data_IF_892881747936
#
_entry.id   IF_892881747936
#
_cell.length_a   1.000
_cell.length_b   1.000
_cell.length_c   1.000
_cell.angle_alpha   90.00
_cell.angle_beta   90.00
_cell.angle_gamma   90.00
#
_symmetry.space_group_name_H-M   'P 1'
#
loop_
_entity.id
_entity.type
_entity.pdbx_description
1 polymer ?
#
# COMPACT_ATOMS: atom_id res chain seq x y z
N UNK A 1 72.16 11.00 -33.03
CA UNK A 1 70.97 10.52 -33.00
C UNK A 1 70.16 9.99 -31.94
N UNK A 2 68.83 10.47 -31.73
CA UNK A 2 68.57 10.30 -30.28
C UNK A 2 67.35 9.23 -30.55
N UNK A 3 66.45 9.10 -29.39
CA UNK A 3 65.81 8.45 -29.14
C UNK A 3 65.72 7.36 -28.32
N UNK A 4 65.56 6.30 -27.32
CA UNK A 4 63.87 6.73 -26.48
C UNK A 4 64.34 6.04 -24.70
N UNK A 5 64.34 7.02 -24.16
CA UNK A 5 63.35 6.98 -22.83
C UNK A 5 62.10 6.32 -22.89
N UNK A 6 61.78 5.51 -22.43
CA UNK A 6 59.93 5.03 -22.17
C UNK A 6 59.69 4.75 -20.86
N UNK A 7 59.05 5.74 -20.31
CA UNK A 7 58.29 5.45 -19.15
C UNK A 7 56.58 6.56 -19.60
N UNK A 8 55.96 5.20 -20.12
CA UNK A 8 54.96 5.11 -20.42
C UNK A 8 53.58 4.05 -19.74
N UNK A 9 53.90 3.73 -18.57
CA UNK A 9 53.22 2.59 -18.12
C UNK A 9 52.81 3.56 -16.63
N UNK A 10 52.67 4.50 -16.40
CA UNK A 10 52.10 5.89 -15.22
C UNK A 10 51.04 6.15 -15.85
N UNK A 11 50.44 6.42 -16.85
CA UNK A 11 48.90 6.85 -17.58
C UNK A 11 48.17 5.61 -17.57
N UNK A 12 48.31 4.88 -17.88
CA UNK A 12 47.14 3.12 -17.52
C UNK A 12 46.86 3.18 -15.83
N UNK A 13 47.61 3.83 -15.02
CA UNK A 13 47.13 3.52 -13.77
C UNK A 13 46.36 4.22 -12.74
N UNK A 14 46.27 5.59 -13.51
CA UNK A 14 45.57 6.74 -13.00
C UNK A 14 44.35 6.40 -13.86
N UNK A 15 44.59 5.64 -14.95
CA UNK A 15 42.73 5.84 -15.61
C UNK A 15 41.80 4.77 -14.95
N UNK A 16 42.63 3.84 -14.18
CA UNK A 16 41.70 2.42 -13.75
C UNK A 16 41.26 3.06 -12.25
N UNK A 17 41.84 3.88 -11.48
CA UNK A 17 40.98 4.69 -10.23
C UNK A 17 40.09 5.43 -10.65
N UNK A 18 39.89 6.47 -11.85
CA UNK A 18 39.17 6.78 -12.33
C UNK A 18 37.73 6.28 -12.35
N UNK A 19 37.71 4.98 -12.85
CA UNK A 19 36.50 4.25 -13.48
C UNK A 19 35.78 3.63 -11.84
N UNK A 20 36.70 3.56 -10.93
CA UNK A 20 36.20 2.79 -9.58
C UNK A 20 35.80 3.83 -9.13
N UNK A 21 36.15 5.34 -8.90
CA UNK A 21 35.46 6.54 -8.25
C UNK A 21 34.22 7.02 -8.65
N UNK A 22 33.64 6.82 -9.59
CA UNK A 22 31.78 6.86 -10.05
C UNK A 22 31.02 5.54 -9.55
N UNK A 23 31.20 5.17 -8.59
CA UNK A 23 29.92 4.49 -7.78
C UNK A 23 29.05 5.61 -7.25
N UNK A 24 28.06 6.43 -7.49
CA UNK A 24 27.13 7.04 -6.68
C UNK A 24 26.52 5.89 -5.90
N UNK A 25 26.49 5.58 -4.58
CA UNK A 25 25.55 4.95 -3.63
C UNK A 25 24.74 5.22 -3.72
N UNK A 26 23.55 5.78 -4.87
CA UNK A 26 22.45 5.93 -4.75
C UNK A 26 20.94 5.60 -3.90
N UNK A 27 21.28 6.09 -3.23
CA UNK A 27 19.90 5.21 -2.29
C UNK A 27 18.60 6.24 -3.39
N UNK A 28 18.62 5.13 -4.36
CA UNK A 28 17.18 6.32 -4.70
C UNK A 28 16.32 5.73 -4.29
N UNK A 29 14.97 6.34 -3.25
CA UNK A 29 14.33 6.49 -2.75
C UNK A 29 12.96 5.89 -3.66
N UNK A 30 12.73 4.81 -4.18
CA UNK A 30 11.62 4.42 -4.81
C UNK A 30 10.16 4.92 -4.05
N UNK A 31 10.37 6.17 -5.01
CA UNK A 31 8.68 6.69 -5.43
C UNK A 31 8.56 5.51 -6.56
N UNK A 32 7.73 4.37 -6.20
CA UNK A 32 7.37 3.36 -7.60
C UNK A 32 6.90 4.32 -8.44
N UNK A 33 7.51 4.53 -9.70
CA UNK A 33 6.79 5.42 -11.18
C UNK A 33 5.90 4.35 -10.95
N UNK A 34 4.72 4.62 -11.67
CA UNK A 34 3.82 4.29 -12.14
C UNK A 34 4.11 3.13 -13.11
N UNK A 35 4.58 2.41 -13.87
CA UNK A 35 4.93 1.90 -14.80
C UNK A 35 6.34 0.69 -15.12
N UNK A 36 6.59 0.11 -14.25
CA UNK A 36 7.63 -1.16 -14.15
C UNK A 36 6.84 -2.41 -13.65
N UNK A 37 6.11 -2.74 -15.29
CA UNK A 37 6.03 -4.72 -15.19
C UNK A 37 6.06 -5.37 -14.51
N UNK A 38 5.62 -5.92 -13.24
CA UNK A 38 5.85 -7.06 -12.45
C UNK A 38 4.64 -7.82 -12.67
N UNK A 39 4.50 -8.31 -14.07
CA UNK A 39 3.84 -9.33 -14.07
C UNK A 39 3.84 -10.80 -13.57
N UNK A 40 3.97 -10.62 -12.33
CA UNK A 40 3.75 -11.79 -11.47
C UNK A 40 3.03 -11.65 -10.04
N UNK A 41 1.42 -12.30 -11.01
CA UNK A 41 0.53 -12.20 -10.32
C UNK A 41 -0.44 -10.95 -10.06
N UNK A 42 -1.23 -10.49 -10.71
CA UNK A 42 -1.85 -9.01 -10.22
C UNK A 42 -2.74 -9.15 -8.79
N UNK A 43 -1.90 -9.16 -7.70
CA UNK A 43 -2.03 -8.91 -6.27
C UNK A 43 -1.85 -7.47 -5.94
N UNK A 44 -3.05 -6.95 -6.04
CA UNK A 44 -2.87 -5.46 -5.21
C UNK A 44 -1.51 -5.51 -4.12
N UNK A 45 -1.30 -4.75 -3.75
CA UNK A 45 -0.52 -4.48 -2.21
C UNK A 45 -1.76 -4.28 -0.95
N UNK A 46 -1.06 -4.68 -0.11
CA UNK A 46 -1.93 -4.48 1.05
C UNK A 46 -2.98 -3.19 1.81
N UNK A 47 -4.16 -3.15 1.85
CA UNK A 47 -4.78 -1.74 2.01
C UNK A 47 -5.08 -1.33 0.45
N UNK A 48 -4.86 -2.43 -0.84
CA UNK A 48 -5.41 -1.97 -2.01
C UNK A 48 -6.15 -3.34 -2.78
N UNK A 49 -7.35 -2.95 -3.71
CA UNK A 49 -8.55 -3.98 -4.03
C UNK A 49 -8.20 -4.00 -5.71
N UNK A 50 -8.00 -4.54 -6.40
CA UNK A 50 -8.66 -4.67 -7.77
C UNK A 50 -9.45 -4.25 -8.65
N UNK A 51 -9.07 -3.10 -8.97
CA UNK A 51 -10.73 -2.79 -9.71
C UNK A 51 -11.49 -3.79 -10.48
N UNK A 52 -12.67 -3.26 -10.19
CA UNK A 52 -13.54 -4.84 -10.89
C UNK A 52 -13.80 -4.40 -12.17
N UNK A 53 -13.47 -3.39 -13.02
CA UNK A 53 -14.12 -3.42 -14.28
C UNK A 53 -12.24 -2.83 -15.18
N UNK A 54 -11.23 -3.30 -13.83
CA UNK A 54 -10.00 -3.28 -14.99
C UNK A 54 -8.97 -3.15 -13.64
N UNK A 55 -8.83 -4.72 -14.08
CA UNK A 55 -7.95 -5.81 -13.47
C UNK A 55 -6.09 -5.25 -13.24
N UNK A 56 -5.92 -4.18 -13.89
CA UNK A 56 -4.53 -3.80 -13.90
C UNK A 56 -4.05 -2.55 -13.25
N UNK A 57 -5.78 -1.67 -12.62
CA UNK A 57 -5.75 -1.09 -11.60
C UNK A 57 -5.96 -1.38 -10.26
N UNK A 58 -4.98 -0.61 -9.07
CA UNK A 58 -5.09 -1.11 -7.91
C UNK A 58 -5.98 -0.17 -7.16
N UNK A 59 -6.97 -0.03 -6.68
CA UNK A 59 -7.86 1.12 -5.58
C UNK A 59 -7.62 0.85 -4.21
N UNK A 60 -7.13 1.87 -3.34
CA UNK A 60 -7.60 2.24 -2.08
C UNK A 60 -8.31 1.51 -1.19
N UNK A 61 -8.41 0.63 0.00
CA UNK A 61 -9.56 0.36 0.38
C UNK A 61 -9.99 1.47 1.00
N UNK A 62 -11.28 1.40 1.38
CA UNK A 62 -12.04 2.57 2.71
C UNK A 62 -11.71 2.05 3.84
N UNK A 63 -11.30 2.28 4.84
CA UNK A 63 -11.55 2.30 6.46
C UNK A 63 -12.80 3.28 7.22
N UNK A 64 -12.41 3.03 8.58
CA UNK A 64 -13.15 4.22 9.29
C UNK A 64 -13.36 5.53 8.92
N UNK A 65 -13.30 6.09 7.43
CA UNK A 65 -13.60 7.21 7.38
C UNK A 65 -12.76 7.58 5.51
N UNK A 66 -12.84 8.70 5.07
CA UNK A 66 -12.72 9.20 3.80
C UNK A 66 -11.06 8.48 3.44
N UNK A 67 -10.82 8.03 2.04
CA UNK A 67 -9.74 7.95 1.77
C UNK A 67 -9.61 8.45 0.38
N UNK A 68 -8.33 8.50 -0.25
CA UNK A 68 -7.91 9.81 -0.99
C UNK A 68 -7.97 9.35 -2.35
N UNK A 69 -8.30 7.92 -2.60
CA UNK A 69 -8.11 7.91 -3.87
C UNK A 69 -9.29 7.28 -4.26
N UNK A 70 -10.00 6.83 -3.64
CA UNK A 70 -11.37 6.18 -3.59
C UNK A 70 -12.59 7.47 -2.81
N UNK A 71 -13.76 7.49 -3.17
CA UNK A 71 -14.98 8.18 -2.92
C UNK A 71 -15.29 7.02 -1.19
N UNK A 72 -15.08 7.31 -0.36
CA UNK A 72 -15.20 6.42 0.84
C UNK A 72 -16.16 7.89 1.64
N UNK A 73 -17.41 6.84 1.87
CA UNK A 73 -18.06 7.57 2.58
C UNK A 73 -18.44 7.07 4.28
N UNK A 74 -18.81 7.60 5.31
CA UNK A 74 -18.96 7.12 6.47
C UNK A 74 -20.22 6.72 6.98
N UNK A 75 -20.29 5.37 7.82
CA UNK A 75 -21.37 4.30 7.82
C UNK A 75 -22.64 5.71 8.34
N UNK A 76 -23.59 5.28 7.71
CA UNK A 76 -25.04 6.11 8.51
C UNK A 76 -24.88 5.26 9.80
N UNK A 77 -25.97 6.03 10.52
CA UNK A 77 -26.55 5.94 11.70
C UNK A 77 -26.99 4.21 11.89
N UNK A 78 -26.43 3.18 12.93
CA UNK A 78 -27.08 1.46 12.70
C UNK A 78 -26.44 0.68 11.57
N UNK A 79 -25.82 1.47 10.93
CA UNK A 79 -24.27 0.11 10.37
C UNK A 79 -23.03 0.77 10.27
N UNK A 80 -21.98 -0.29 10.37
CA UNK A 80 -20.78 -0.34 10.64
C UNK A 80 -19.37 -0.86 9.97
N UNK A 81 -18.59 -0.73 9.76
CA UNK A 81 -17.32 -1.44 8.96
C UNK A 81 -16.15 -1.28 10.14
N UNK A 82 -15.45 -2.34 10.74
CA UNK A 82 -14.62 -2.68 11.22
C UNK A 82 -12.90 -2.58 10.93
N UNK A 83 -13.30 -3.07 9.60
CA UNK A 83 -12.14 -3.41 9.21
C UNK A 83 -12.13 -2.66 7.17
N UNK A 84 -10.67 -2.61 7.19
CA UNK A 84 -10.40 -2.26 5.66
C UNK A 84 -11.14 -3.05 4.51
N UNK A 85 -12.52 -2.23 3.89
CA UNK A 85 -13.12 -2.88 2.32
C UNK A 85 -12.88 -1.69 1.33
N UNK A 86 -13.92 -2.22 0.55
CA UNK A 86 -14.51 -1.82 -0.65
C UNK A 86 -15.61 -2.13 -0.71
N UNK A 87 -16.59 -2.63 -0.03
CA UNK A 87 -17.92 -2.64 0.19
C UNK A 87 -18.58 -1.29 -0.42
N UNK A 88 -20.03 -1.55 -1.10
CA UNK A 88 -20.32 -0.16 -1.52
C UNK A 88 -21.35 -0.07 -0.52
N UNK A 89 -21.61 -0.72 0.81
CA UNK A 89 -22.63 -0.22 1.59
C UNK A 89 -21.96 -0.65 3.12
N UNK A 90 -22.19 -0.18 3.89
CA UNK A 90 -21.49 -0.82 5.59
C UNK A 90 -22.69 -2.32 6.03
N UNK A 91 -22.02 -2.38 7.19
CA UNK A 91 -22.96 -3.91 7.84
C UNK A 91 -23.56 -3.34 8.55
N UNK A 92 -24.85 -3.62 8.73
CA UNK A 92 -26.01 -3.73 9.58
C UNK A 92 -25.96 -3.58 11.21
N UNK A 93 -26.06 -2.91 11.73
CA UNK A 93 -25.65 -3.06 13.12
C UNK A 93 -26.82 -4.53 13.34
N UNK A 94 -25.64 -5.27 14.56
CA UNK A 94 -26.86 -6.57 15.31
C UNK A 94 -27.92 -5.89 16.10
N UNK A 95 -28.87 -6.27 16.39
CA UNK A 95 -29.67 -6.51 17.24
C UNK A 95 -29.79 -7.28 18.47
N UNK A 96 -29.22 -6.99 19.53
CA UNK A 96 -29.85 -7.99 20.97
C UNK A 96 -31.23 -8.62 20.84
N UNK A 97 -31.68 -9.85 21.28
CA UNK A 97 -32.94 -10.90 20.86
C UNK A 97 -33.19 -10.90 22.40
N UNK A 98 -33.66 -9.61 23.27
CA UNK A 98 -34.42 -9.31 24.58
C UNK A 98 -35.39 -10.65 25.17
N UNK A 99 -36.05 -11.55 23.50
CA UNK A 99 -37.25 -12.62 24.04
C UNK A 99 -35.90 -13.69 24.28
N UNK A 100 -34.60 -13.70 24.01
CA UNK A 100 -33.94 -15.19 24.81
C UNK A 100 -32.82 -14.32 25.49
N UNK A 101 -33.44 -13.66 26.45
CA UNK A 101 -32.55 -13.12 27.45
C UNK A 101 -31.38 -12.15 27.01
N UNK A 102 -31.12 -12.10 25.68
CA UNK A 102 -29.53 -11.15 25.13
C UNK A 102 -30.36 -10.00 26.00
N UNK A 103 -29.03 -9.26 26.25
CA UNK A 103 -28.37 -7.98 26.66
C UNK A 103 -27.58 -6.90 25.92
N UNK A 104 -28.37 -5.60 25.81
CA UNK A 104 -27.17 -4.89 25.22
C UNK A 104 -25.74 -5.13 25.50
N UNK A 105 -24.39 -5.29 25.59
CA UNK A 105 -23.47 -4.92 26.44
C UNK A 105 -22.32 -3.65 26.12
N UNK A 106 -22.49 -3.81 24.68
CA UNK A 106 -22.24 -2.46 23.73
C UNK A 106 -23.15 -2.03 22.76
N UNK A 107 -23.02 -0.93 22.22
CA UNK A 107 -23.96 -0.34 21.00
C UNK A 107 -22.71 -0.15 19.90
N UNK A 108 -23.86 -0.15 18.93
CA UNK A 108 -23.19 0.07 17.51
C UNK A 108 -22.25 1.15 17.60
N UNK A 109 -20.85 1.60 16.87
CA UNK A 109 -20.53 2.48 16.42
C UNK A 109 -19.88 2.20 14.86
N UNK A 110 -19.94 3.33 14.15
CA UNK A 110 -19.51 3.40 13.07
C UNK A 110 -18.27 2.58 12.45
N UNK A 111 -17.47 1.84 13.84
CA UNK A 111 -16.38 1.18 13.37
C UNK A 111 -16.49 -0.46 14.17
N UNK A 112 -17.45 -0.55 14.62
CA UNK A 112 -17.93 -2.04 15.76
C UNK A 112 -19.14 -1.70 15.58
N UNK A 113 -19.57 -3.29 15.76
CA UNK A 113 -20.89 -3.58 15.69
C UNK A 113 -21.30 -3.33 17.29
N UNK A 114 -22.85 -3.68 17.54
CA UNK A 114 -23.26 -3.90 18.93
C UNK A 114 -22.75 -5.27 19.26
N UNK A 115 -22.40 -5.30 20.86
CA UNK A 115 -22.21 -6.73 21.09
C UNK A 115 -23.73 -7.00 22.28
N UNK A 116 -23.68 -8.05 22.21
CA UNK A 116 -24.46 -8.67 22.67
C UNK A 116 -24.37 -9.72 24.14
N UNK A 117 -24.88 -10.01 25.04
CA UNK A 117 -24.49 -11.06 25.82
C UNK A 117 -25.47 -11.64 26.47
N UNK A 118 -25.63 -12.59 27.71
CA UNK A 118 -26.50 -13.38 28.36
C UNK A 118 -26.98 -13.07 29.82
#
# INVERSE_FOLDING_TARGET
MGLSTVPDLLLPLVLLELLVGIYPSGVIGLVPHLGDREKRDSVCPQGKYIHPQNNSICCTKCHKGPGQDTDCRECESGSFTASENHLRHCLSCSKCRKEMGQVEISSCTVDRDTVCGC
#
